data_IF_508637643056
#
_entry.id   IF_508637643056
#
_cell.length_a   1.000
_cell.length_b   1.000
_cell.length_c   1.000
_cell.angle_alpha   90.00
_cell.angle_beta   90.00
_cell.angle_gamma   90.00
#
_symmetry.space_group_name_H-M   'P 1'
#
loop_
_entity.id
_entity.type
_entity.pdbx_description
1 polymer ?
#
# COMPACT_ATOMS: atom_id res chain seq x y z
N UNK A 1 4.49 -19.01 -16.23
CA UNK A 1 2.88 -18.22 -16.44
C UNK A 1 2.77 -17.73 -17.91
N UNK A 2 3.42 -18.62 -18.57
CA UNK A 2 3.03 -18.15 -20.36
C UNK A 2 1.23 -18.17 -20.93
N UNK A 3 0.40 -18.97 -20.35
CA UNK A 3 -1.01 -18.59 -21.03
C UNK A 3 -1.68 -18.04 -19.94
N UNK A 4 -0.94 -17.12 -18.95
CA UNK A 4 -1.67 -16.40 -18.13
C UNK A 4 -1.54 -15.33 -18.89
N UNK A 5 -0.39 -15.08 -19.82
CA UNK A 5 -0.07 -13.34 -20.76
C UNK A 5 -1.73 -13.35 -21.80
N UNK A 6 -1.65 -14.30 -22.45
CA UNK A 6 -3.31 -14.21 -23.49
C UNK A 6 -4.75 -14.12 -22.50
N UNK A 7 -4.80 -15.00 -21.38
CA UNK A 7 -5.82 -15.10 -20.20
C UNK A 7 -6.28 -13.65 -19.97
N UNK A 8 -5.27 -12.87 -19.56
CA UNK A 8 -5.01 -11.47 -18.83
C UNK A 8 -5.11 -10.47 -20.25
N UNK A 9 -5.23 -10.44 -21.20
CA UNK A 9 -5.29 -9.78 -22.43
C UNK A 9 -4.88 -8.61 -22.46
N UNK A 10 -5.74 -7.56 -22.85
CA UNK A 10 -4.97 -6.22 -22.64
C UNK A 10 -5.74 -5.46 -21.05
N UNK A 11 -6.27 -6.39 -20.39
CA UNK A 11 -6.64 -5.97 -18.93
C UNK A 11 -5.98 -5.16 -18.33
N UNK A 12 -6.88 -3.56 -17.80
CA UNK A 12 -5.95 -2.63 -17.39
C UNK A 12 -5.84 -2.89 -15.61
N UNK A 13 -6.43 -3.51 -15.43
CA UNK A 13 -7.01 -4.34 -13.58
C UNK A 13 -7.06 -5.56 -13.40
N UNK A 14 -6.42 -6.14 -12.84
CA UNK A 14 -6.32 -7.36 -12.49
C UNK A 14 -6.47 -8.10 -10.88
N UNK A 15 -7.45 -8.52 -10.67
CA UNK A 15 -8.25 -8.71 -9.44
C UNK A 15 -7.42 -10.26 -8.95
N UNK A 16 -6.43 -10.03 -7.64
CA UNK A 16 -5.69 -11.50 -7.66
C UNK A 16 -6.25 -11.89 -6.04
N UNK A 17 -7.37 -12.62 -6.23
CA UNK A 17 -7.71 -13.05 -4.87
C UNK A 17 -7.22 -14.03 -4.21
N UNK A 18 -7.39 -14.49 -3.19
CA UNK A 18 -6.62 -15.52 -2.52
C UNK A 18 -8.07 -16.68 -1.47
N UNK A 19 -7.48 -17.75 -1.50
CA UNK A 19 -8.71 -18.70 -0.62
C UNK A 19 -8.97 -18.73 0.88
N UNK A 20 -7.56 -18.12 1.33
CA UNK A 20 -7.18 -17.83 2.30
C UNK A 20 -6.27 -17.26 3.14
N UNK A 21 -6.29 -15.66 4.15
CA UNK A 21 -5.01 -15.65 4.41
C UNK A 21 -3.74 -16.04 5.06
N UNK A 22 -3.70 -17.40 5.42
CA UNK A 22 -2.84 -17.97 6.08
C UNK A 22 -2.19 -19.08 5.60
N UNK A 23 -2.43 -19.46 4.28
CA UNK A 23 -1.72 -19.99 3.47
C UNK A 23 -0.42 -19.80 2.74
N UNK A 24 1.10 -20.76 2.89
CA UNK A 24 2.12 -20.11 2.56
C UNK A 24 2.45 -20.41 0.61
N UNK A 25 1.77 -21.68 0.15
CA UNK A 25 1.43 -21.56 -0.67
C UNK A 25 0.71 -21.06 -1.67
N UNK A 26 -0.17 -20.40 -1.24
CA UNK A 26 -1.26 -19.06 -1.78
C UNK A 26 -0.89 -17.71 -1.61
N UNK A 27 -0.35 -17.24 -0.86
CA UNK A 27 0.99 -16.06 -0.81
C UNK A 27 2.14 -16.28 -2.01
N UNK A 28 2.62 -17.53 -1.88
CA UNK A 28 4.17 -17.57 -2.96
C UNK A 28 3.26 -17.68 -4.33
N UNK A 29 2.73 -18.47 -5.09
CA UNK A 29 1.87 -18.52 -6.08
C UNK A 29 1.45 -16.78 -6.13
N UNK A 30 0.93 -16.19 -5.56
CA UNK A 30 0.58 -14.77 -6.08
C UNK A 30 1.85 -14.19 -6.20
N UNK A 31 2.47 -14.24 -5.60
CA UNK A 31 3.80 -13.79 -5.45
C UNK A 31 4.69 -13.69 -7.08
N UNK A 32 4.74 -15.12 -7.58
CA UNK A 32 4.83 -15.64 -9.10
C UNK A 32 4.49 -15.12 -10.08
N UNK A 33 2.80 -14.96 -9.86
CA UNK A 33 1.94 -14.34 -10.48
C UNK A 33 2.67 -12.47 -10.76
N UNK A 34 1.95 -11.93 -9.62
CA UNK A 34 2.61 -10.53 -9.54
C UNK A 34 4.04 -10.30 -10.16
N UNK A 35 5.15 -11.02 -10.09
CA UNK A 35 6.64 -11.07 -10.58
C UNK A 35 6.35 -10.80 -12.24
N UNK A 36 5.34 -12.17 -12.65
CA UNK A 36 5.11 -11.83 -14.35
C UNK A 36 4.23 -11.08 -14.79
N UNK A 37 3.22 -10.39 -14.28
CA UNK A 37 2.54 -8.99 -14.30
C UNK A 37 3.26 -7.95 -14.85
N UNK A 38 4.14 -8.00 -13.64
CA UNK A 38 4.69 -6.69 -13.60
C UNK A 38 5.82 -6.68 -15.09
N UNK A 39 6.90 -7.69 -14.84
CA UNK A 39 7.78 -8.30 -15.38
C UNK A 39 7.47 -8.15 -17.41
N UNK A 40 6.13 -8.88 -17.59
CA UNK A 40 5.79 -9.17 -18.84
C UNK A 40 4.49 -8.23 -19.57
N UNK A 41 3.78 -7.92 -18.52
CA UNK A 41 2.56 -7.56 -18.85
C UNK A 41 2.64 -6.17 -18.48
N UNK A 42 3.49 -4.58 -17.72
CA UNK A 42 4.25 -3.88 -17.65
C UNK A 42 2.69 -3.39 -16.50
N UNK A 43 2.22 -3.86 -15.42
CA UNK A 43 1.38 -3.84 -14.63
C UNK A 43 2.72 -2.93 -13.35
N UNK A 44 2.12 -1.73 -12.84
CA UNK A 44 2.90 -1.24 -11.96
C UNK A 44 2.38 -0.55 -10.53
N UNK A 45 1.80 -0.96 -10.50
CA UNK A 45 1.01 -0.79 -9.11
C UNK A 45 0.44 -2.26 -8.17
N UNK A 46 0.62 -2.43 -7.69
CA UNK A 46 -0.12 -3.55 -6.26
C UNK A 46 -1.18 -2.93 -5.54
N UNK A 47 -2.12 -2.80 -5.05
CA UNK A 47 -3.55 -2.59 -4.45
C UNK A 47 -3.40 -3.74 -3.71
N UNK A 48 -3.12 -3.33 -2.28
CA UNK A 48 -3.22 -4.50 -1.11
C UNK A 48 -4.56 -4.25 -0.35
N UNK A 49 -5.03 -5.41 0.17
CA UNK A 49 -6.30 -5.21 0.84
C UNK A 49 -5.57 -5.21 2.20
N UNK A 50 -4.52 -3.84 2.46
CA UNK A 50 -4.09 -3.02 3.28
C UNK A 50 -4.21 -1.65 3.35
N UNK A 51 -4.81 -1.33 4.75
CA UNK A 51 -4.52 0.24 5.28
C UNK A 51 -4.05 1.07 4.56
N UNK A 52 -4.91 2.05 3.75
CA UNK A 52 -3.80 2.81 2.78
C UNK A 52 -3.12 4.10 3.86
N UNK A 53 -3.01 4.45 4.85
CA UNK A 53 -2.41 4.86 6.36
C UNK A 53 -1.07 4.05 5.77
N UNK A 54 -1.38 3.00 6.36
CA UNK A 54 0.18 1.73 6.80
C UNK A 54 0.61 1.49 4.93
N UNK A 55 -0.24 1.54 4.07
CA UNK A 55 1.01 1.25 2.78
C UNK A 55 1.52 2.77 2.21
N UNK A 56 1.09 3.48 2.66
CA UNK A 56 2.05 4.52 2.49
C UNK A 56 3.43 4.79 2.88
N UNK A 57 3.57 3.91 4.10
CA UNK A 57 5.53 3.14 4.77
C UNK A 57 5.65 2.45 3.73
N UNK A 58 4.73 1.04 3.40
CA UNK A 58 5.21 0.02 2.27
C UNK A 58 5.63 1.08 1.26
N UNK A 59 4.94 1.72 0.37
CA UNK A 59 5.21 2.32 -0.58
C UNK A 59 6.39 3.10 -0.96
N UNK A 60 7.00 3.78 0.69
CA UNK A 60 8.23 4.15 0.86
C UNK A 60 9.30 3.31 1.06
N UNK A 61 9.16 2.10 1.84
CA UNK A 61 9.37 1.09 1.66
C UNK A 61 10.66 0.81 0.08
N UNK A 62 9.73 0.07 -0.43
CA UNK A 62 9.77 -0.04 -1.71
C UNK A 62 10.65 0.72 -3.00
N UNK A 63 10.19 2.50 -2.57
CA UNK A 63 10.42 3.44 -3.15
C UNK A 63 12.34 3.43 -3.16
N UNK A 64 12.51 3.16 -1.60
CA UNK A 64 14.06 4.17 -1.04
C UNK A 64 14.49 3.15 0.04
N UNK A 65 13.85 1.95 0.09
CA UNK A 65 14.54 0.96 1.02
C UNK A 65 14.65 1.30 2.44
N UNK A 66 14.02 2.71 2.79
CA UNK A 66 13.98 2.98 3.94
C UNK A 66 12.64 2.50 4.76
N UNK A 67 12.45 2.63 6.04
CA UNK A 67 12.02 1.88 7.07
C UNK A 67 11.84 0.57 7.45
N UNK A 68 10.41 0.26 7.65
CA UNK A 68 10.58 -1.29 8.18
C UNK A 68 8.96 -2.15 8.05
N UNK A 69 8.68 -2.62 6.58
CA UNK A 69 7.44 -3.01 6.82
C UNK A 69 6.54 -3.59 7.58
N UNK A 70 7.33 -5.07 8.21
CA UNK A 70 6.69 -5.21 9.01
C UNK A 70 5.89 -4.58 10.16
N UNK A 71 6.54 -3.32 10.54
CA UNK A 71 5.70 -2.61 11.67
C UNK A 71 4.65 -1.99 11.17
N UNK A 72 4.31 -1.75 9.82
CA UNK A 72 3.39 -1.43 9.08
C UNK A 72 2.10 -2.22 8.36
N UNK A 73 2.57 -4.00 8.01
CA UNK A 73 1.54 -5.25 7.52
C UNK A 73 0.40 -5.19 9.19
N UNK A 74 -0.94 -5.36 8.42
CA UNK A 74 -1.76 -5.76 9.54
C UNK A 74 -1.53 -7.31 10.08
N UNK A 75 -1.75 -7.50 11.02
CA UNK A 75 -1.51 -8.69 12.17
C UNK A 75 -0.78 -10.15 10.81
N UNK A 76 -2.35 -10.58 10.79
CA UNK A 76 -2.53 -11.16 9.60
C UNK A 76 -1.51 -11.53 8.48
N UNK A 77 -1.04 -10.11 7.69
CA UNK A 77 0.16 -10.18 6.96
C UNK A 77 1.80 -10.15 6.83
N UNK A 78 1.89 -10.13 8.65
CA UNK A 78 3.01 -10.25 9.16
C UNK A 78 3.56 -11.55 8.67
N UNK A 79 3.66 -11.67 7.68
CA UNK A 79 4.47 -12.69 7.60
C UNK A 79 6.26 -12.98 6.55
N UNK A 80 6.67 -14.22 6.24
CA UNK A 80 7.99 -14.01 5.43
C UNK A 80 7.42 -13.75 4.22
N UNK A 81 6.74 -14.16 3.79
CA UNK A 81 5.59 -14.45 2.05
C UNK A 81 6.18 -12.59 1.72
N UNK A 82 5.26 -11.95 2.58
CA UNK A 82 4.53 -10.71 2.46
C UNK A 82 6.00 -9.46 2.11
N UNK A 83 7.11 -9.74 2.91
CA UNK A 83 8.16 -9.39 3.12
C UNK A 83 9.08 -9.64 2.05
N UNK A 84 8.54 -10.80 1.76
CA UNK A 84 10.02 -11.66 0.48
C UNK A 84 9.19 -10.34 -1.10
N UNK A 85 8.19 -10.57 -1.15
CA UNK A 85 7.37 -9.71 -2.25
C UNK A 85 7.86 -8.07 -1.63
N UNK A 86 7.66 -7.66 -1.18
CA UNK A 86 7.73 -6.18 -0.82
C UNK A 86 9.33 -5.87 -0.69
N UNK A 87 10.49 -6.63 -0.83
CA UNK A 87 11.62 -6.85 -0.40
C UNK A 87 12.42 -6.96 -2.46
N UNK A 88 11.47 -7.88 -3.12
CA UNK A 88 11.71 -8.01 -4.49
C UNK A 88 11.32 -7.09 -5.33
N UNK A 89 10.16 -6.10 -4.43
CA UNK A 89 9.58 -5.00 -5.20
C UNK A 89 10.41 -3.74 -5.14
N UNK A 90 11.21 -4.26 -4.09
CA UNK A 90 12.39 -2.97 -3.96
C UNK A 90 13.45 -2.80 -4.13
N UNK A 91 14.06 -4.24 -4.67
CA UNK A 91 14.73 -4.49 -5.82
C UNK A 91 14.53 -4.45 -7.05
N UNK A 92 13.22 -4.63 -7.35
CA UNK A 92 12.67 -4.25 -8.95
C UNK A 92 13.38 -2.85 -9.36
N UNK A 93 12.37 -2.13 -8.08
CA UNK A 93 12.58 -0.42 -8.19
C UNK A 93 13.55 0.09 -8.10
N UNK A 94 14.61 -0.53 -7.17
CA UNK A 94 16.63 -0.08 -7.36
C UNK A 94 17.10 -0.35 -8.52
N UNK A 95 16.56 -0.98 -9.92
CA UNK A 95 17.22 -1.82 -10.93
C UNK A 95 17.01 -0.38 -11.93
N UNK A 96 18.26 0.36 -12.01
CA UNK A 96 18.10 1.37 -13.41
C UNK A 96 17.57 0.60 -14.69
N UNK A 97 17.51 -0.76 -14.96
CA UNK A 97 17.20 -1.27 -16.48
C UNK A 97 16.05 -1.34 -16.43
N UNK A 98 15.00 -0.93 -15.21
CA UNK A 98 13.50 -1.26 -15.20
C UNK A 98 13.22 0.16 -15.52
N UNK A 99 12.64 0.89 -16.57
CA UNK A 99 12.07 2.54 -16.57
C UNK A 99 10.81 2.79 -15.92
N UNK A 100 9.93 1.52 -15.09
CA UNK A 100 8.68 2.20 -14.24
C UNK A 100 9.41 1.63 -12.42
N UNK A 101 8.79 1.81 -12.38
CA UNK A 101 8.85 1.62 -10.46
C UNK A 101 6.96 0.88 -10.37
N UNK A 102 7.03 -0.26 -9.37
CA UNK A 102 5.75 -0.57 -8.90
C UNK A 102 5.70 0.40 -7.45
N UNK A 103 4.95 0.51 -7.87
CA UNK A 103 3.67 1.20 -6.50
C UNK A 103 3.01 0.82 -5.59
N UNK A 104 3.15 0.62 -4.40
CA UNK A 104 2.13 -0.09 -3.30
C UNK A 104 1.04 0.67 -2.66
N UNK A 105 0.21 0.46 -2.70
CA UNK A 105 -1.47 1.33 -2.16
C UNK A 105 -2.24 0.51 -1.61
N UNK A 106 -2.50 0.91 -0.58
CA UNK A 106 -3.96 0.41 0.49
C UNK A 106 -4.94 0.86 -0.16
N UNK A 107 -5.97 -0.61 -0.39
CA UNK A 107 -7.28 -0.08 -0.11
C UNK A 107 -8.60 0.25 0.94
N UNK A 108 -7.79 -0.16 1.90
CA UNK A 108 -8.76 -0.26 3.45
C UNK A 108 -8.55 1.04 3.50
N UNK A 109 -9.64 1.28 4.95
CA UNK A 109 -9.59 2.53 5.45
C UNK A 109 -10.52 2.11 7.20
N UNK A 110 -9.61 0.67 7.78
CA UNK A 110 -9.99 0.41 8.96
C UNK A 110 -9.37 1.38 9.85
N UNK A 111 -8.28 2.09 9.74
CA UNK A 111 -7.31 3.30 10.28
C UNK A 111 -7.46 4.46 9.26
N UNK A 112 -6.99 5.80 9.98
CA UNK A 112 -6.17 7.05 9.18
C UNK A 112 -5.33 7.49 10.18
N UNK A 113 -4.11 6.86 10.32
CA UNK A 113 -3.21 7.31 10.71
C UNK A 113 -2.48 8.49 10.51
N UNK A 114 -1.55 9.35 11.68
CA UNK A 114 -0.88 11.02 11.29
C UNK A 114 0.00 11.04 10.11
N UNK A 115 0.39 10.06 9.58
CA UNK A 115 1.02 10.28 8.25
C UNK A 115 0.31 9.94 7.29
N UNK A 116 -1.13 10.16 7.06
CA UNK A 116 -2.27 10.79 6.10
C UNK A 116 -2.33 12.19 6.42
N UNK A 117 -2.69 12.44 7.39
CA UNK A 117 -3.01 14.10 7.87
C UNK A 117 -1.75 14.94 7.40
N UNK A 118 -0.83 13.92 7.75
CA UNK A 118 0.61 14.91 7.80
C UNK A 118 0.87 15.35 6.79
N UNK A 119 0.98 14.29 5.42
CA UNK A 119 0.90 14.72 3.78
C UNK A 119 0.41 15.58 3.30
N UNK A 120 -1.22 15.70 3.89
CA UNK A 120 -1.80 16.65 3.78
C UNK A 120 -1.61 18.09 4.09
N UNK A 121 -0.99 18.33 5.43
CA UNK A 121 -0.83 19.76 6.08
C UNK A 121 0.55 19.93 5.65
N UNK A 122 1.60 19.19 5.26
CA UNK A 122 3.24 19.31 4.75
C UNK A 122 2.66 19.98 2.94
N UNK A 123 1.78 19.45 2.48
CA UNK A 123 1.33 19.85 0.77
C UNK A 123 1.06 21.46 1.31
N UNK A 124 -0.02 21.74 1.84
CA UNK A 124 -0.60 22.55 2.06
C UNK A 124 0.58 23.95 2.60
N UNK A 125 1.45 23.44 3.51
CA UNK A 125 2.20 24.28 4.59
C UNK A 125 2.88 24.92 2.71
N UNK A 126 3.44 24.06 2.04
CA UNK A 126 4.17 24.40 0.79
C UNK A 126 3.93 24.80 -0.37
N UNK A 127 2.62 24.30 -0.81
CA UNK A 127 1.84 25.56 -1.88
C UNK A 127 1.16 26.51 -1.16
N UNK A 128 0.34 26.56 -0.24
CA UNK A 128 -0.89 27.78 0.38
C UNK A 128 -0.75 27.93 1.67
N UNK A 129 0.49 28.14 2.16
CA UNK A 129 0.31 28.15 3.56
C UNK A 129 -0.95 28.98 4.49
N UNK A 130 -1.75 30.12 3.55
CA UNK A 130 -3.06 30.81 4.12
C UNK A 130 -3.88 30.10 4.57
N UNK A 131 -4.05 28.65 3.84
CA UNK A 131 -5.43 27.84 4.52
C UNK A 131 -4.81 26.80 5.46
N UNK A 132 -3.66 27.38 6.15
CA UNK A 132 -3.32 25.88 7.00
C UNK A 132 -3.69 26.10 8.10
N UNK A 133 -4.71 27.19 8.87
CA UNK A 133 -4.91 27.28 10.18
C UNK A 133 -6.64 26.73 9.94
N UNK A 134 -6.75 26.97 9.15
CA UNK A 134 -8.50 26.21 8.61
C UNK A 134 -8.68 24.77 8.40
N UNK A 135 -7.19 23.84 8.54
CA UNK A 135 -7.18 22.67 7.97
C UNK A 135 -6.85 22.24 9.38
N UNK A 136 -5.82 22.56 9.78
CA UNK A 136 -5.32 22.32 11.54
C UNK A 136 -6.24 22.00 11.97
N UNK A 137 -7.60 22.86 12.41
CA UNK A 137 -8.56 22.81 13.24
C UNK A 137 -9.52 21.39 12.82
N UNK A 138 -9.68 21.29 11.94
CA UNK A 138 -10.36 20.29 11.39
C UNK A 138 -9.45 19.20 11.47
N UNK A 139 -8.63 18.64 11.58
CA UNK A 139 -7.74 17.66 11.45
C UNK A 139 -7.64 17.59 12.52
N UNK A 140 -7.20 18.59 13.58
CA UNK A 140 -6.82 18.01 14.98
C UNK A 140 -8.10 17.73 15.68
N UNK A 141 -9.23 17.98 15.31
CA UNK A 141 -10.60 17.03 15.90
C UNK A 141 -10.52 15.62 15.27
N UNK A 142 -10.25 15.28 14.02
CA UNK A 142 -10.62 14.09 13.20
C UNK A 142 -9.19 13.30 14.09
N UNK A 143 -7.92 13.01 14.21
CA UNK A 143 -7.05 12.60 14.57
C UNK A 143 -7.26 11.41 15.55
N UNK A 144 -7.82 11.94 16.98
CA UNK A 144 -8.42 11.24 17.91
C UNK A 144 -9.38 9.77 17.27
N UNK A 145 -9.63 10.46 16.83
CA UNK A 145 -11.50 9.46 16.54
C UNK A 145 -11.29 8.30 15.09
N UNK A 146 -10.08 8.96 14.24
CA UNK A 146 -9.84 7.65 13.07
C UNK A 146 -8.50 6.65 13.50
N UNK A 147 -8.18 7.02 14.64
CA UNK A 147 -6.79 5.76 14.42
C UNK A 147 -7.37 4.46 14.68
N UNK A 148 -8.66 4.17 14.84
CA UNK A 148 -8.69 2.50 14.74
C UNK A 148 -10.71 2.29 14.71
N UNK A 149 -11.01 1.40 14.37
CA UNK A 149 -12.43 1.22 13.95
C UNK A 149 -13.31 1.70 15.13
N UNK A 150 -13.03 0.93 16.27
CA UNK A 150 -13.33 0.85 17.70
C UNK A 150 -13.81 2.59 18.01
N UNK A 151 -12.76 2.90 17.65
CA UNK A 151 -12.73 5.01 18.14
C UNK A 151 -13.98 5.42 17.20
N UNK A 152 -13.72 4.98 16.19
CA UNK A 152 -14.62 5.59 15.20
C UNK A 152 -16.06 5.58 15.48
N UNK A 153 -16.12 4.07 15.97
CA UNK A 153 -17.48 3.48 15.98
C UNK A 153 -18.15 3.67 17.36
N UNK A 154 -17.32 4.41 18.35
CA UNK A 154 -18.09 5.04 19.25
C UNK A 154 -18.39 7.02 19.23
N UNK A 155 -18.11 6.78 17.97
CA UNK A 155 -18.95 8.30 17.50
C UNK A 155 -20.26 8.82 17.99
N UNK A 156 -21.46 9.41 18.62
CA UNK A 156 -22.42 9.43 18.90
C UNK A 156 -22.87 9.86 17.23
N UNK A 157 -24.33 9.27 16.34
CA UNK A 157 -24.38 10.27 15.37
C UNK A 157 -24.98 11.17 16.12
#
# INVERSE_FOLDING_TARGET
LKPLKDMVGSASIVGLGEATHGAHEVFTIKHRIVKYLVSEKGFTNLVLEEGWDRALELDRYVLTGKGNPIQHLSPTFKTNEMLDLLDWIRQYNANPKHKSKVRVIGMDIQSVNGNVYNNIIEYIKANNSKLLPRVEEKIKGLIPVTKDMNTFESLSK
#
